data_IF_630011601908
#
_entry.id   IF_630011601908
#
_cell.length_a   1.000
_cell.length_b   1.000
_cell.length_c   1.000
_cell.angle_alpha   90.00
_cell.angle_beta   90.00
_cell.angle_gamma   90.00
#
_symmetry.space_group_name_H-M   'P 1'
#
loop_
_entity.id
_entity.type
_entity.pdbx_description
1 polymer ?
#
# COMPACT_ATOMS: atom_id res chain seq x y z
N UNK A 1 15.32 -33.39 -28.08
CA UNK A 1 15.63 -32.52 -26.82
C UNK A 1 14.44 -31.97 -26.39
N UNK A 2 14.43 -32.46 -25.08
CA UNK A 2 13.47 -33.00 -24.13
C UNK A 2 13.16 -31.19 -23.81
N UNK A 3 12.45 -30.47 -23.98
CA UNK A 3 12.41 -28.48 -23.73
C UNK A 3 11.17 -29.16 -22.05
N UNK A 4 10.71 -29.99 -21.50
CA UNK A 4 9.73 -30.11 -20.73
C UNK A 4 10.01 -29.92 -19.78
N UNK A 5 10.76 -29.60 -18.93
CA UNK A 5 11.06 -29.67 -17.58
C UNK A 5 12.14 -28.16 -17.39
N UNK A 6 11.04 -27.46 -17.31
CA UNK A 6 11.74 -25.84 -16.73
C UNK A 6 11.23 -26.02 -15.58
N UNK A 7 11.82 -25.87 -14.49
CA UNK A 7 11.06 -25.77 -13.04
C UNK A 7 10.49 -24.76 -13.02
N UNK A 8 9.38 -24.22 -12.48
CA UNK A 8 8.70 -23.16 -12.58
C UNK A 8 9.67 -22.53 -11.77
N UNK A 9 9.81 -20.78 -11.55
CA UNK A 9 10.73 -19.86 -10.01
C UNK A 9 10.04 -20.03 -9.32
N UNK A 10 10.15 -20.75 -8.02
CA UNK A 10 9.39 -20.42 -6.80
C UNK A 10 8.91 -18.98 -6.39
N UNK A 11 8.04 -18.95 -6.28
CA UNK A 11 7.73 -17.25 -5.87
C UNK A 11 8.57 -17.04 -4.59
N UNK A 12 8.87 -16.04 -5.07
CA UNK A 12 9.67 -15.30 -3.88
C UNK A 12 9.51 -14.15 -3.32
N UNK A 13 8.03 -14.40 -2.90
CA UNK A 13 7.60 -13.47 -1.87
C UNK A 13 6.96 -12.00 -2.59
N UNK A 14 7.69 -11.40 -3.91
CA UNK A 14 7.12 -10.38 -4.68
C UNK A 14 5.80 -10.62 -5.50
N UNK A 15 5.03 -9.65 -5.71
CA UNK A 15 4.19 -9.89 -6.92
C UNK A 15 3.85 -8.02 -7.69
N UNK A 16 3.49 -7.80 -8.55
CA UNK A 16 3.64 -6.61 -9.21
C UNK A 16 1.94 -6.79 -9.54
N UNK A 17 1.44 -5.26 -9.64
CA UNK A 17 0.11 -4.55 -9.27
C UNK A 17 0.11 -4.96 -10.86
N UNK A 18 -1.78 -6.09 -10.94
CA UNK A 18 -2.20 -6.47 -12.22
C UNK A 18 -2.88 -5.64 -13.32
N UNK A 19 -2.95 -4.39 -12.88
CA UNK A 19 -3.13 -2.78 -13.40
C UNK A 19 -1.74 -1.98 -14.16
N UNK A 20 -1.12 -1.65 -13.32
CA UNK A 20 -0.09 -0.57 -13.60
C UNK A 20 1.79 -1.18 -13.66
N UNK A 21 1.71 -2.39 -13.44
CA UNK A 21 3.01 -3.41 -13.22
C UNK A 21 4.17 -2.62 -11.94
N UNK A 22 3.78 -1.68 -11.58
CA UNK A 22 4.42 -1.60 -10.03
C UNK A 22 4.42 -2.69 -9.21
N UNK A 23 5.81 -3.00 -8.37
CA UNK A 23 6.45 -4.06 -7.39
C UNK A 23 5.24 -3.24 -6.14
N UNK A 24 4.10 -4.27 -5.62
CA UNK A 24 3.70 -4.06 -4.42
C UNK A 24 4.16 -4.34 -3.19
N UNK A 25 4.06 -3.81 -1.82
CA UNK A 25 4.40 -3.71 -0.79
C UNK A 25 3.82 -4.86 -0.04
N UNK A 26 4.27 -5.88 0.39
CA UNK A 26 3.51 -7.29 1.47
C UNK A 26 2.77 -6.71 2.54
N UNK A 27 1.71 -7.12 2.12
CA UNK A 27 0.96 -6.67 3.72
C UNK A 27 -0.13 -8.33 4.07
N UNK A 28 -0.09 -8.09 5.50
CA UNK A 28 -0.77 -9.32 6.19
C UNK A 28 -2.24 -8.92 6.26
N UNK A 29 -2.86 -9.83 7.05
CA UNK A 29 -4.31 -9.53 7.30
C UNK A 29 -4.89 -8.46 7.90
N UNK A 30 -4.13 -7.71 9.15
CA UNK A 30 -4.26 -6.81 10.06
C UNK A 30 -4.63 -6.06 9.18
N UNK A 31 -3.66 -5.19 8.66
CA UNK A 31 -3.84 -3.76 8.00
C UNK A 31 -5.28 -3.73 6.54
N UNK A 32 -5.18 -5.10 6.20
CA UNK A 32 -6.50 -5.30 5.43
C UNK A 32 -7.93 -5.31 5.77
N UNK A 33 -7.96 -5.89 7.25
CA UNK A 33 -9.17 -5.64 8.05
C UNK A 33 -9.59 -4.13 8.45
N UNK A 34 -8.40 -3.61 8.46
CA UNK A 34 -8.58 -1.93 8.87
C UNK A 34 -9.30 -1.27 7.80
N UNK A 35 -8.03 -1.09 6.76
CA UNK A 35 -8.27 -0.27 5.65
C UNK A 35 -9.33 -0.59 4.34
N UNK A 36 -9.15 -1.88 4.66
CA UNK A 36 -10.62 -1.53 3.61
C UNK A 36 -12.11 -2.40 3.85
N UNK A 37 -13.16 -1.50 2.72
CA UNK A 37 -14.68 -1.93 3.74
C UNK A 37 -14.82 -3.55 3.59
N UNK A 38 -15.60 -3.67 4.18
CA UNK A 38 -16.38 -5.46 4.80
C UNK A 38 -16.25 -6.14 3.46
N UNK A 39 -17.16 -5.55 2.09
CA UNK A 39 -17.85 -5.65 1.30
C UNK A 39 -16.54 -6.25 -0.27
N UNK A 40 -15.76 -5.57 0.10
CA UNK A 40 -14.49 -5.48 -0.56
C UNK A 40 -13.31 -6.39 -0.13
N UNK A 41 -13.66 -6.95 1.41
CA UNK A 41 -12.20 -7.58 2.25
C UNK A 41 -12.17 -8.70 1.82
N UNK A 42 -13.45 -9.31 1.33
CA UNK A 42 -13.26 -10.84 0.94
C UNK A 42 -13.04 -11.38 -1.00
N UNK A 43 -12.07 -10.27 -1.07
CA UNK A 43 -11.67 -10.24 -2.70
C UNK A 43 -10.32 -10.99 -2.00
N UNK A 44 -9.87 -10.12 -0.47
CA UNK A 44 -8.55 -10.80 -0.51
C UNK A 44 -8.34 -12.00 0.79
N UNK A 45 -7.41 -12.22 0.41
CA UNK A 45 -6.87 -13.59 2.23
C UNK A 45 -6.27 -13.22 2.92
N UNK A 46 -5.26 -13.47 3.80
CA UNK A 46 -4.68 -13.29 4.91
C UNK A 46 -3.15 -12.47 4.23
N UNK A 47 -3.09 -12.64 3.29
CA UNK A 47 -1.62 -11.70 2.39
C UNK A 47 -2.39 -11.24 0.97
N UNK A 48 -1.55 -9.95 0.82
CA UNK A 48 -1.86 -9.31 0.01
C UNK A 48 -0.52 -8.39 -0.64
N UNK A 49 -0.63 -7.53 -1.29
CA UNK A 49 0.22 -6.78 -1.74
C UNK A 49 -0.59 -4.82 -1.93
N UNK A 50 0.26 -4.05 -1.36
CA UNK A 50 -0.26 -2.45 -1.55
C UNK A 50 0.41 -2.07 -2.63
N UNK A 51 -0.28 -1.55 -4.03
CA UNK A 51 0.30 -0.68 -4.98
C UNK A 51 0.44 0.78 -4.24
N UNK A 52 1.89 1.03 -4.38
CA UNK A 52 2.36 2.34 -4.11
C UNK A 52 2.45 3.56 -5.12
N UNK A 53 2.07 3.26 -6.47
CA UNK A 53 2.32 4.40 -7.37
C UNK A 53 0.86 4.90 -7.06
N UNK A 54 1.12 6.28 -6.82
CA UNK A 54 0.18 7.44 -6.94
C UNK A 54 -1.08 7.81 -7.96
N UNK A 55 -0.89 7.46 -9.04
CA UNK A 55 -1.50 7.65 -10.31
C UNK A 55 -3.06 6.31 -10.33
N UNK A 56 -2.15 4.77 -9.76
CA UNK A 56 -3.09 3.87 -9.94
C UNK A 56 -3.85 3.69 -8.96
N UNK A 57 -5.26 3.53 -9.37
CA UNK A 57 -6.43 3.13 -8.83
C UNK A 57 -6.49 1.99 -7.96
N UNK A 58 -5.35 0.77 -8.10
CA UNK A 58 -5.69 0.15 -7.16
C UNK A 58 -4.81 0.14 -5.96
N UNK A 59 -5.77 0.16 -4.68
CA UNK A 59 -5.11 -0.10 -3.39
C UNK A 59 -4.10 -1.00 -2.81
N UNK A 60 -4.98 -1.94 -3.29
CA UNK A 60 -4.31 -3.42 -2.51
C UNK A 60 -4.55 -4.65 -3.84
N UNK A 61 -4.25 -5.51 -4.63
CA UNK A 61 -4.08 -6.86 -4.63
C UNK A 61 -3.53 -7.92 -4.39
N UNK A 62 -4.01 -9.25 -4.66
CA UNK A 62 -3.38 -10.45 -4.32
C UNK A 62 -2.93 -11.69 -5.65
N UNK A 63 -2.58 -12.26 -4.85
CA UNK A 63 -1.45 -13.33 -6.37
C UNK A 63 -2.53 -13.62 -7.51
N UNK A 64 -3.55 -13.88 -7.42
CA UNK A 64 -5.36 -14.02 -8.38
C UNK A 64 -5.52 -13.07 -8.88
N UNK A 65 -4.64 -11.81 -9.24
CA UNK A 65 -4.87 -10.78 -9.33
C UNK A 65 -6.88 -10.01 -8.81
N UNK A 66 -6.83 -10.33 -7.79
CA UNK A 66 -8.27 -9.34 -7.37
C UNK A 66 -7.63 -8.11 -6.85
N UNK A 67 -8.34 -7.09 -7.16
CA UNK A 67 -8.37 -6.07 -7.13
C UNK A 67 -9.12 -5.19 -5.74
N UNK A 68 -8.64 -4.30 -4.97
CA UNK A 68 -9.52 -3.57 -4.40
C UNK A 68 -9.07 -2.43 -4.23
N UNK A 69 -9.89 -1.13 -5.19
CA UNK A 69 -9.72 0.05 -5.73
C UNK A 69 -9.84 1.14 -4.57
N UNK A 70 -8.99 2.03 -4.67
CA UNK A 70 -8.85 3.61 -3.69
C UNK A 70 -10.18 3.94 -3.02
N UNK A 71 -11.24 3.73 -4.11
CA UNK A 71 -12.82 3.62 -3.45
C UNK A 71 -13.69 3.01 -2.81
N UNK A 72 -12.95 1.95 -2.44
CA UNK A 72 -13.12 0.77 -1.68
C UNK A 72 -12.17 0.53 -0.43
N UNK A 73 -11.77 1.70 0.09
CA UNK A 73 -11.17 2.09 1.02
C UNK A 73 -11.92 2.19 2.11
N UNK A 74 -11.51 2.34 3.48
CA UNK A 74 -12.19 3.00 4.79
C UNK A 74 -12.09 4.39 5.02
N UNK A 75 -11.07 4.82 4.50
CA UNK A 75 -10.17 6.15 4.67
C UNK A 75 -8.99 6.56 3.55
N UNK A 76 -9.34 8.02 2.89
CA UNK A 76 -7.98 7.90 2.27
C UNK A 76 -6.57 7.70 2.86
N UNK A 77 -5.78 6.91 2.09
CA UNK A 77 -4.65 7.16 2.09
C UNK A 77 -3.26 7.18 1.23
N UNK A 78 -2.44 7.63 2.14
CA UNK A 78 -0.74 8.51 1.08
C UNK A 78 -0.25 7.10 0.55
N UNK A 79 0.30 6.98 -0.61
CA UNK A 79 0.29 8.23 -1.46
C UNK A 79 -0.94 8.55 -2.27
N UNK A 80 -1.85 7.65 -2.22
CA UNK A 80 -3.15 7.89 -3.40
C UNK A 80 -3.87 9.26 -3.59
N UNK A 81 -3.71 9.75 -2.21
CA UNK A 81 -4.65 10.88 -1.72
C UNK A 81 -3.53 11.63 -1.39
N UNK A 82 -3.49 12.61 -1.50
CA UNK A 82 -2.10 13.75 -1.21
C UNK A 82 -2.86 14.37 0.42
N UNK A 83 -4.18 14.53 0.71
CA UNK A 83 -4.60 15.48 1.31
C UNK A 83 -4.67 14.10 2.63
N UNK A 84 -4.44 12.95 2.10
CA UNK A 84 -3.90 11.70 3.42
C UNK A 84 -2.69 11.86 4.45
N UNK A 85 -2.91 11.29 5.30
CA UNK A 85 -1.77 11.41 6.54
C UNK A 85 -0.60 10.73 5.90
N UNK A 86 0.44 11.56 5.89
CA UNK A 86 1.53 10.74 5.15
C UNK A 86 1.73 9.65 6.48
N UNK A 87 1.88 10.36 8.01
CA UNK A 87 2.07 10.19 8.77
C UNK A 87 0.45 9.11 9.79
N UNK A 88 0.36 8.19 8.95
CA UNK A 88 -0.80 7.41 9.84
C UNK A 88 -0.95 7.53 11.43
N UNK A 89 0.19 7.16 12.26
CA UNK A 89 -0.02 7.14 13.37
C UNK A 89 -0.32 8.42 14.40
N UNK A 90 0.28 9.23 13.74
CA UNK A 90 0.02 10.84 14.80
C UNK A 90 -0.70 12.15 13.39
N UNK A 91 -1.32 11.60 12.24
CA UNK A 91 -2.35 12.40 11.17
C UNK A 91 -1.50 13.62 10.65
N UNK A 92 0.36 13.29 10.95
CA UNK A 92 0.85 14.30 10.12
C UNK A 92 0.78 14.32 8.34
N UNK A 93 0.23 15.63 7.96
CA UNK A 93 -0.12 15.38 6.21
C UNK A 93 0.96 16.06 5.37
N UNK A 94 1.26 16.48 4.29
CA UNK A 94 1.87 17.12 3.53
C UNK A 94 2.47 18.12 4.06
N UNK A 95 1.66 19.46 4.18
CA UNK A 95 1.92 20.87 5.35
C UNK A 95 2.98 20.60 6.35
N UNK A 96 2.76 19.84 7.08
CA UNK A 96 3.58 19.35 8.10
C UNK A 96 5.02 19.38 8.01
N UNK A 97 5.07 18.25 6.76
CA UNK A 97 6.46 17.66 6.80
C UNK A 97 7.63 18.78 5.79
N UNK A 98 6.04 20.05 4.66
CA UNK A 98 6.71 20.96 4.21
C UNK A 98 7.28 21.73 5.33
N UNK A 99 6.30 22.41 6.45
CA UNK A 99 6.49 23.33 6.96
C UNK A 99 7.82 22.93 7.90
N UNK A 100 8.43 21.24 8.16
CA UNK A 100 9.20 20.81 9.03
C UNK A 100 10.48 20.69 8.18
N UNK A 101 10.70 20.52 6.73
CA UNK A 101 11.47 20.38 5.86
C UNK A 101 12.11 22.38 5.28
N UNK A 102 11.10 22.87 5.34
CA UNK A 102 11.74 24.59 5.38
C UNK A 102 12.16 25.14 6.29
N UNK A 103 11.77 24.29 7.68
CA UNK A 103 12.40 24.98 8.98
C UNK A 103 13.92 24.46 9.22
N UNK A 104 14.29 23.07 8.33
CA UNK A 104 15.48 22.33 8.42
C UNK A 104 15.47 21.35 9.67
N UNK A 105 14.18 20.99 10.40
CA UNK A 105 14.17 20.65 11.53
C UNK A 105 12.79 19.99 11.49
N UNK A 106 12.76 18.47 11.77
CA UNK A 106 11.88 17.97 11.78
C UNK A 106 11.16 17.78 13.11
N UNK A 107 10.89 19.00 13.80
CA UNK A 107 10.32 18.70 14.99
C UNK A 107 9.53 18.30 15.75
N UNK A 108 7.93 18.23 14.70
CA UNK A 108 6.92 17.75 15.29
C UNK A 108 7.11 16.01 15.49
N UNK A 109 7.77 15.55 14.65
CA UNK A 109 7.87 14.19 14.88
C UNK A 109 8.53 13.78 16.10
N UNK A 110 9.67 14.95 16.55
CA UNK A 110 10.79 14.52 17.65
C UNK A 110 9.52 15.17 18.57
N UNK A 111 8.97 16.13 18.76
CA UNK A 111 7.94 16.01 20.20
C UNK A 111 7.03 15.08 20.28
N UNK A 112 6.58 14.05 19.60
CA UNK A 112 5.63 12.91 19.39
C UNK A 112 6.58 11.81 20.08
N UNK A 113 7.41 11.41 19.82
CA UNK A 113 8.64 10.60 20.57
C UNK A 113 9.88 10.65 21.87
N UNK A 114 9.38 12.27 22.34
CA UNK A 114 10.14 12.23 23.61
C UNK A 114 9.58 12.09 24.75
#
# INVERSE_FOLDING_TARGET
>A
MNKAFIREPEFDGRAYCPRCGTLGAPVEHEPLDVHIWPESRTKMGDFAWFCGYFQCEVAYFNRFDAVVLVGELVAPVYPKDLDAPICACFGLGYDDVEADARADSPRRIRELLA
#
